data_IF_564599758144
#
_entry.id   IF_564599758144
#
_cell.length_a   1.000
_cell.length_b   1.000
_cell.length_c   1.000
_cell.angle_alpha   90.00
_cell.angle_beta   90.00
_cell.angle_gamma   90.00
#
_symmetry.space_group_name_H-M   'P 1'
#
loop_
_entity.id
_entity.type
_entity.pdbx_description
1 polymer ?
#
# COMPACT_ATOMS: atom_id res chain seq x y z
N UNK A 1 -7.44 18.38 -6.28
CA UNK A 1 -6.78 18.52 -4.43
C UNK A 1 -5.28 17.93 -5.46
N UNK A 2 -3.75 18.90 -4.35
CA UNK A 2 -2.80 18.42 -5.04
C UNK A 2 -1.81 17.43 -4.94
N UNK A 3 -1.22 16.64 -4.98
CA UNK A 3 -0.51 15.46 -4.76
C UNK A 3 0.60 15.62 -3.36
N UNK A 4 0.77 16.76 -3.06
CA UNK A 4 1.32 17.86 -1.60
C UNK A 4 0.32 17.64 -0.48
N UNK A 5 -1.10 18.01 -0.77
CA UNK A 5 -2.30 18.30 0.24
C UNK A 5 -2.38 16.97 0.71
N UNK A 6 -2.24 15.89 -0.39
CA UNK A 6 -2.74 14.63 0.17
C UNK A 6 -1.20 13.83 1.66
N UNK A 7 -0.42 14.08 0.53
CA UNK A 7 0.82 13.65 1.92
C UNK A 7 0.98 14.58 3.27
N UNK A 8 0.57 15.64 3.43
CA UNK A 8 0.15 16.30 4.19
C UNK A 8 -1.10 15.85 5.17
N UNK A 9 -1.88 15.16 4.60
CA UNK A 9 -3.28 14.70 5.51
C UNK A 9 -2.91 13.42 5.60
N UNK A 10 -2.34 12.13 5.09
CA UNK A 10 -1.77 10.61 5.51
C UNK A 10 -1.15 11.41 6.94
N UNK A 11 -0.12 12.46 6.38
CA UNK A 11 0.80 12.36 7.90
C UNK A 11 0.08 13.13 9.20
N UNK A 12 -1.16 14.05 9.24
CA UNK A 12 -2.07 14.49 9.88
C UNK A 12 -2.83 13.15 10.50
N UNK A 13 -3.53 12.39 9.58
CA UNK A 13 -4.21 11.43 9.74
C UNK A 13 -3.69 10.31 10.82
N UNK A 14 -2.55 10.22 10.41
CA UNK A 14 -1.55 9.32 11.14
C UNK A 14 -1.11 9.70 12.94
N UNK A 15 -1.02 10.75 12.36
CA UNK A 15 -0.64 11.56 13.79
C UNK A 15 -2.09 11.48 15.00
N UNK A 16 -2.84 12.00 14.08
CA UNK A 16 -4.59 11.85 15.16
C UNK A 16 -4.23 10.25 15.36
N UNK A 17 -4.45 9.22 14.60
CA UNK A 17 -4.63 7.70 15.07
C UNK A 17 -3.59 7.13 15.97
N UNK A 18 -2.40 7.70 15.73
CA UNK A 18 -1.36 7.44 16.15
C UNK A 18 -1.29 6.57 18.07
N UNK A 19 -1.98 7.29 18.49
CA UNK A 19 -2.06 6.37 20.45
C UNK A 19 -2.94 5.29 20.26
N UNK A 20 -4.56 5.71 19.25
CA UNK A 20 -5.80 4.72 18.69
C UNK A 20 -4.98 3.51 18.40
N UNK A 21 -4.21 3.19 17.42
CA UNK A 21 -3.37 2.40 16.88
C UNK A 21 -2.49 1.66 18.16
N UNK A 22 -1.60 2.23 18.70
CA UNK A 22 -0.81 1.84 19.76
C UNK A 22 -1.69 0.79 20.82
N UNK A 23 -3.01 1.84 20.74
CA UNK A 23 -3.77 0.81 21.87
C UNK A 23 -4.80 -0.58 21.03
N UNK A 24 -4.89 -0.08 19.77
CA UNK A 24 -5.18 -1.14 19.48
C UNK A 24 -4.55 -2.37 19.25
N UNK A 25 -3.21 -2.55 18.65
CA UNK A 25 -2.50 -3.46 19.31
C UNK A 25 -1.78 -3.95 20.12
N UNK A 26 -2.05 -3.31 21.40
CA UNK A 26 -1.42 -3.71 22.76
C UNK A 26 -2.69 -4.57 22.91
N UNK A 27 -4.63 -4.22 22.86
CA UNK A 27 -5.47 -4.46 23.16
C UNK A 27 -4.70 -6.38 22.20
N UNK A 28 -4.27 -6.42 21.44
CA UNK A 28 -4.17 -7.61 20.78
C UNK A 28 -3.28 -8.70 21.03
N UNK A 29 -2.45 -7.90 21.97
CA UNK A 29 -1.50 -8.85 22.86
C UNK A 29 0.18 -8.62 22.40
N UNK A 30 0.18 -7.18 21.74
CA UNK A 30 1.92 -7.10 21.43
C UNK A 30 1.63 -6.15 22.52
N UNK A 31 3.48 -6.47 22.94
CA UNK A 31 4.01 -5.60 23.76
C UNK A 31 4.36 -4.17 23.37
N UNK A 32 4.15 -3.00 23.73
CA UNK A 32 4.87 -1.86 23.50
C UNK A 32 5.98 -1.19 22.56
N UNK A 33 6.71 -2.08 22.53
CA UNK A 33 7.68 -1.90 21.13
C UNK A 33 7.02 -2.41 19.95
N UNK A 34 6.05 -3.98 20.04
CA UNK A 34 5.72 -4.04 18.65
C UNK A 34 4.59 -3.40 17.98
N UNK A 35 3.94 -2.57 19.07
CA UNK A 35 2.77 -2.16 19.23
C UNK A 35 3.50 -0.82 18.21
N UNK A 36 4.26 -0.10 18.67
CA UNK A 36 4.63 1.02 18.15
C UNK A 36 5.23 0.82 17.10
N UNK A 37 5.79 -0.60 16.57
CA UNK A 37 6.15 -0.94 15.09
C UNK A 37 5.52 -1.22 14.14
N UNK A 38 4.07 -2.16 14.83
CA UNK A 38 2.75 -1.50 13.73
C UNK A 38 2.26 -0.87 13.45
N UNK A 39 1.69 0.40 14.51
CA UNK A 39 1.74 1.79 14.78
C UNK A 39 2.29 2.64 13.34
N UNK A 40 3.67 2.55 13.38
CA UNK A 40 4.54 3.13 12.58
C UNK A 40 4.39 2.03 10.68
N UNK A 41 4.02 0.86 10.81
CA UNK A 41 3.68 0.47 9.50
C UNK A 41 2.43 0.40 8.59
N UNK A 42 1.22 1.57 9.40
CA UNK A 42 0.22 1.93 9.38
C UNK A 42 0.25 3.56 8.86
N UNK A 43 1.39 3.90 8.64
CA UNK A 43 1.62 5.63 8.86
C UNK A 43 0.72 6.17 7.34
N UNK A 44 0.74 5.52 6.18
CA UNK A 44 0.02 5.39 5.25
C UNK A 44 -1.39 5.07 5.15
N UNK A 45 -1.61 3.32 5.71
CA UNK A 45 -3.08 3.41 5.51
C UNK A 45 -3.89 3.83 6.55
N UNK A 46 -3.70 4.34 7.37
CA UNK A 46 -4.46 5.06 8.49
C UNK A 46 -5.67 5.89 7.34
N UNK A 47 -4.78 7.29 6.73
CA UNK A 47 -5.66 7.87 6.20
C UNK A 47 -6.81 7.09 5.40
N UNK A 48 -6.53 6.02 4.92
CA UNK A 48 -7.49 5.54 3.69
C UNK A 48 -8.38 4.58 4.15
N UNK A 49 -7.91 4.28 5.58
CA UNK A 49 -8.83 3.54 6.76
C UNK A 49 -9.84 4.27 7.19
N UNK A 50 -9.79 5.54 7.32
CA UNK A 50 -11.11 6.70 7.80
C UNK A 50 -11.65 7.31 6.33
N UNK A 51 -11.39 7.33 5.53
CA UNK A 51 -11.50 7.97 4.07
C UNK A 51 -12.67 7.07 3.64
N UNK A 52 -13.73 7.41 3.39
CA UNK A 52 -14.70 6.70 2.77
C UNK A 52 -15.11 6.16 1.46
N UNK A 53 -15.16 5.02 0.98
CA UNK A 53 -15.11 4.29 -0.33
C UNK A 53 -15.72 4.85 -1.39
N UNK A 54 -15.85 5.77 -1.42
CA UNK A 54 -16.44 7.30 -2.80
C UNK A 54 -15.17 7.80 -3.01
N UNK A 55 -14.72 8.12 -1.46
CA UNK A 55 -13.89 9.23 -1.43
C UNK A 55 -12.60 9.00 -1.99
N UNK A 56 -12.14 7.42 -1.45
CA UNK A 56 -10.90 6.41 -2.01
C UNK A 56 -11.07 6.48 -3.40
N UNK A 57 -12.19 6.00 -4.16
CA UNK A 57 -12.20 6.30 -5.62
C UNK A 57 -11.56 7.27 -6.14
N UNK A 58 -12.30 7.98 -5.80
CA UNK A 58 -12.28 9.50 -6.61
C UNK A 58 -10.68 10.09 -6.26
N UNK A 59 -9.74 9.84 -5.00
CA UNK A 59 -8.63 9.83 -4.88
C UNK A 59 -7.47 9.00 -5.34
N UNK A 60 -7.90 7.66 -5.81
CA UNK A 60 -7.63 6.85 -6.57
C UNK A 60 -6.91 7.36 -7.89
N UNK A 61 -8.20 7.89 -8.69
CA UNK A 61 -8.38 8.55 -9.56
C UNK A 61 -7.57 9.71 -10.15
N UNK A 62 -7.51 10.43 -9.15
CA UNK A 62 -6.90 11.92 -9.10
C UNK A 62 -5.16 11.90 -8.82
N UNK A 63 -5.07 10.95 -7.95
CA UNK A 63 -3.37 10.85 -7.71
C UNK A 63 -2.76 9.86 -9.00
N UNK A 64 -3.62 8.69 -9.33
CA UNK A 64 -3.03 8.34 -10.59
C UNK A 64 -2.67 9.26 -12.08
N UNK A 65 -3.48 9.97 -12.05
CA UNK A 65 -4.15 10.77 -13.33
C UNK A 65 -2.71 11.70 -13.05
N UNK A 66 -2.47 12.15 -11.58
CA UNK A 66 -1.43 13.24 -11.60
C UNK A 66 -0.14 12.43 -11.56
N UNK A 67 0.06 11.27 -11.20
CA UNK A 67 1.38 10.95 -11.43
C UNK A 67 1.89 10.23 -12.46
N UNK A 68 0.40 9.85 -13.75
CA UNK A 68 1.13 9.81 -14.41
C UNK A 68 1.12 10.67 -15.77
N UNK A 69 0.94 12.07 -15.43
CA UNK A 69 0.80 13.11 -15.93
C UNK A 69 2.62 13.20 -15.31
N UNK A 70 3.34 13.31 -14.46
CA UNK A 70 4.18 13.68 -13.98
C UNK A 70 5.23 12.99 -14.70
N UNK A 71 4.95 11.17 -14.40
CA UNK A 71 6.21 9.97 -15.19
C UNK A 71 6.33 10.63 -16.53
N UNK A 72 5.05 11.13 -17.67
CA UNK A 72 5.03 11.29 -18.71
C UNK A 72 5.84 12.37 -19.12
N UNK A 73 6.15 13.71 -18.09
CA UNK A 73 6.36 15.01 -18.41
C UNK A 73 8.01 14.21 -18.21
N UNK A 74 8.07 13.47 -17.40
CA UNK A 74 9.64 13.07 -16.94
C UNK A 74 10.15 12.58 -18.01
N UNK A 75 9.06 12.03 -18.57
CA UNK A 75 9.64 10.55 -20.07
C UNK A 75 10.09 11.10 -21.01
N UNK A 76 9.31 12.13 -21.12
CA UNK A 76 9.46 13.41 -22.27
C UNK A 76 10.63 14.27 -22.21
N UNK A 77 11.05 14.87 -21.30
CA UNK A 77 12.42 15.26 -20.30
C UNK A 77 13.49 14.95 -21.00
N UNK A 78 13.50 13.09 -20.50
CA UNK A 78 14.57 12.24 -21.14
C UNK A 78 14.59 11.89 -22.17
N UNK A 79 13.16 12.09 -23.10
CA UNK A 79 13.35 11.78 -24.50
C UNK A 79 13.82 12.76 -25.37
N UNK A 80 13.70 14.24 -24.92
CA UNK A 80 14.16 14.98 -25.65
C UNK A 80 16.35 15.46 -25.01
N UNK A 81 16.14 14.95 -24.21
CA UNK A 81 17.62 15.09 -23.99
C UNK A 81 18.38 13.95 -24.10
N UNK A 82 17.70 13.36 -24.71
CA UNK A 82 18.19 11.85 -25.72
C UNK A 82 18.62 12.41 -27.05
N UNK A 83 17.42 12.99 -27.60
CA UNK A 83 17.49 13.18 -29.05
C UNK A 83 19.04 14.83 -28.98
N UNK A 84 18.99 15.41 -28.04
CA UNK A 84 20.26 16.65 -27.86
C UNK A 84 21.40 16.42 -26.77
N UNK A 85 21.46 14.49 -27.08
CA UNK A 85 22.77 14.51 -26.27
C UNK A 85 24.49 14.22 -26.71
N UNK A 86 24.55 15.31 -27.60
CA UNK A 86 25.92 15.40 -28.59
C UNK A 86 26.78 16.05 -27.31
N UNK A 87 26.66 16.96 -26.97
CA UNK A 87 27.72 17.77 -25.57
C UNK A 87 27.71 16.49 -24.23
N UNK A 88 26.52 16.10 -23.88
CA UNK A 88 26.89 14.67 -23.06
C UNK A 88 28.16 13.74 -23.74
N UNK A 89 27.81 13.41 -24.87
CA UNK A 89 28.81 12.51 -25.42
C UNK A 89 30.13 13.46 -25.63
N UNK A 90 29.79 13.91 -26.02
CA UNK A 90 31.26 14.96 -25.50
C UNK A 90 32.02 14.91 -24.03
N UNK A 91 31.18 15.47 -22.94
CA UNK A 91 31.58 15.63 -21.68
C UNK A 91 32.04 13.63 -21.00
N UNK A 92 31.16 13.08 -21.63
CA UNK A 92 31.01 11.72 -20.81
C UNK A 92 31.48 10.62 -22.11
N UNK A 93 32.16 10.60 -22.81
CA UNK A 93 32.27 9.80 -23.99
C UNK A 93 32.85 8.32 -24.08
N UNK A 94 32.44 7.66 -22.80
CA UNK A 94 32.69 6.59 -21.76
C UNK A 94 31.47 5.89 -22.10
N UNK A 95 30.72 6.94 -21.42
CA UNK A 95 29.31 6.03 -21.12
C UNK A 95 28.48 6.28 -22.47
N UNK A 96 28.10 5.19 -22.64
CA UNK A 96 26.75 4.71 -24.06
C UNK A 96 25.18 5.88 -23.62
N UNK A 97 25.26 7.02 -23.91
CA UNK A 97 24.10 7.87 -23.20
C UNK A 97 22.90 7.24 -24.04
N UNK A 98 23.20 6.66 -25.17
CA UNK A 98 21.53 6.07 -25.70
C UNK A 98 21.40 4.98 -24.72
N UNK A 99 22.05 4.20 -24.43
CA UNK A 99 21.45 3.04 -23.65
C UNK A 99 21.21 3.37 -22.21
N UNK A 100 21.63 4.42 -21.68
CA UNK A 100 21.46 4.86 -20.33
C UNK A 100 19.85 5.43 -20.40
N UNK A 101 19.56 6.72 -20.88
CA UNK A 101 18.45 7.07 -21.49
C UNK A 101 17.40 6.43 -21.56
N UNK A 102 17.22 4.91 -22.38
CA UNK A 102 16.46 3.81 -22.47
C UNK A 102 16.53 3.44 -21.52
N UNK A 103 16.88 2.71 -21.01
CA UNK A 103 17.12 2.23 -19.20
C UNK A 103 16.22 3.12 -18.27
N UNK A 104 16.92 4.42 -18.21
CA UNK A 104 15.91 5.07 -17.54
C UNK A 104 14.48 4.70 -17.70
N UNK A 105 14.29 5.48 -19.02
CA UNK A 105 12.85 5.48 -19.85
C UNK A 105 11.94 4.17 -19.33
N UNK A 106 12.63 3.34 -19.81
CA UNK A 106 11.90 1.29 -19.72
C UNK A 106 11.45 2.00 -18.35
N UNK A 107 12.48 2.24 -17.16
CA UNK A 107 12.38 2.03 -15.94
C UNK A 107 11.18 2.54 -14.92
N UNK A 108 11.11 4.23 -15.60
CA UNK A 108 9.56 4.72 -15.27
C UNK A 108 8.01 4.16 -15.78
N UNK A 109 8.48 3.76 -17.28
CA UNK A 109 7.12 2.97 -18.02
C UNK A 109 7.21 1.83 -17.46
N UNK A 110 7.80 1.10 -16.39
CA UNK A 110 7.54 0.05 -15.68
C UNK A 110 6.82 0.66 -14.75
N UNK A 111 6.93 1.81 -14.16
CA UNK A 111 6.08 2.04 -13.11
C UNK A 111 4.47 1.30 -12.68
N UNK A 112 3.79 1.05 -11.68
CA UNK A 112 2.92 0.36 -11.59
C UNK A 112 1.51 0.98 -11.72
N UNK A 113 1.56 1.97 -11.65
CA UNK A 113 0.74 3.68 -12.47
C UNK A 113 0.08 2.88 -13.95
N UNK A 114 1.00 2.44 -14.84
CA UNK A 114 1.00 2.28 -15.97
C UNK A 114 0.11 0.69 -16.15
N UNK A 115 0.54 -0.07 -15.23
CA UNK A 115 0.39 -1.70 -15.21
C UNK A 115 -1.13 -1.87 -14.92
N UNK A 116 -1.55 -1.72 -13.64
CA UNK A 116 -2.60 -1.56 -13.31
C UNK A 116 -4.04 -0.51 -13.26
N UNK A 117 -5.04 -0.84 -13.31
CA UNK A 117 -6.36 -0.34 -13.38
C UNK A 117 -6.52 0.13 -12.21
N UNK A 118 -7.01 1.49 -12.03
CA UNK A 118 -7.77 2.21 -10.75
C UNK A 118 -8.72 0.90 -10.18
N UNK A 119 -8.75 0.98 -8.95
CA UNK A 119 -9.54 0.09 -7.92
C UNK A 119 -9.30 0.74 -6.79
N UNK A 120 -10.79 0.83 -6.15
CA UNK A 120 -10.94 1.55 -4.68
C UNK A 120 -10.10 1.55 -3.68
N UNK A 121 -9.63 0.13 -3.63
CA UNK A 121 -8.85 -0.11 -2.71
C UNK A 121 -7.30 -0.05 -3.12
N UNK A 122 -7.18 0.20 -3.55
CA UNK A 122 -5.93 -0.22 -4.72
C UNK A 122 -4.51 0.42 -3.78
N UNK A 123 -4.48 1.50 -3.30
CA UNK A 123 -3.99 2.63 -2.32
C UNK A 123 -3.93 2.12 -0.61
N UNK A 124 -5.20 1.81 -0.59
CA UNK A 124 -5.43 0.88 0.89
C UNK A 124 -4.57 -0.38 0.75
N UNK A 125 -4.63 -1.48 -0.09
CA UNK A 125 -4.28 -2.50 -0.32
C UNK A 125 -2.21 -2.22 -0.06
N UNK A 126 -2.06 -1.07 -0.82
CA UNK A 126 -0.48 -0.87 -0.95
C UNK A 126 0.22 -0.64 0.15
N UNK A 127 -1.19 0.51 0.82
CA UNK A 127 -0.31 1.06 2.36
C UNK A 127 -0.66 -0.39 3.28
N UNK A 128 -1.25 -0.91 3.27
CA UNK A 128 -1.15 -2.31 3.69
C UNK A 128 -0.40 -3.29 3.74
N UNK A 129 0.93 -3.13 3.05
CA UNK A 129 1.90 -4.00 2.66
C UNK A 129 2.79 -4.06 3.67
N UNK A 130 3.16 -3.07 4.29
CA UNK A 130 4.51 -2.73 5.46
C UNK A 130 3.89 -3.22 6.89
N UNK A 131 2.52 -3.66 7.40
CA UNK A 131 1.70 -4.10 8.21
C UNK A 131 2.08 -6.05 7.82
N UNK A 132 1.33 -5.97 7.22
CA UNK A 132 1.48 -7.57 6.63
C UNK A 132 3.09 -8.45 6.57
N UNK A 133 3.93 -7.36 6.52
CA UNK A 133 5.37 -7.53 6.37
C UNK A 133 5.79 -7.67 7.66
N UNK A 134 5.65 -7.12 8.60
CA UNK A 134 5.53 -6.39 10.48
C UNK A 134 5.58 -7.69 10.68
N UNK A 135 4.16 -8.26 10.44
CA UNK A 135 3.39 -9.34 11.37
C UNK A 135 3.81 -10.85 11.17
N UNK A 136 4.36 -10.80 9.43
CA UNK A 136 4.91 -12.22 9.04
C UNK A 136 6.78 -11.92 9.90
N UNK A 137 6.94 -10.64 10.03
CA UNK A 137 8.62 -10.93 10.60
C UNK A 137 8.20 -10.96 12.14
N UNK A 138 7.31 -10.70 13.18
CA UNK A 138 6.89 -11.37 14.24
C UNK A 138 6.11 -12.72 14.47
N UNK A 139 6.20 -13.59 13.23
CA UNK A 139 6.22 -15.10 13.16
C UNK A 139 4.42 -15.30 13.10
N UNK A 140 4.08 -14.47 13.10
CA UNK A 140 2.26 -14.37 12.96
C UNK A 140 2.12 -15.43 11.43
N UNK A 141 0.95 -16.25 11.52
CA UNK A 141 0.46 -16.99 10.59
C UNK A 141 -0.27 -16.10 9.90
N UNK A 142 -0.46 -16.84 8.33
CA UNK A 142 -1.73 -15.82 7.59
C UNK A 142 -3.32 -15.60 8.48
N UNK A 143 -3.46 -16.78 9.37
CA UNK A 143 -5.12 -16.54 9.71
C UNK A 143 -5.28 -15.20 10.87
N UNK A 144 -3.78 -15.62 11.57
CA UNK A 144 -3.50 -14.45 12.69
C UNK A 144 -3.67 -13.15 11.97
N UNK A 145 -2.61 -13.07 11.09
CA UNK A 145 -2.37 -11.44 10.07
C UNK A 145 -3.89 -11.31 9.67
N UNK A 146 -4.61 -11.74 8.84
CA UNK A 146 -5.74 -11.83 8.20
C UNK A 146 -7.14 -11.53 9.54
N UNK A 147 -7.12 -12.02 10.38
CA UNK A 147 -7.89 -11.60 11.83
C UNK A 147 -7.56 -10.49 12.65
N UNK A 148 -6.51 -9.92 12.65
CA UNK A 148 -6.00 -8.63 13.11
C UNK A 148 -6.53 -7.88 12.49
N UNK A 149 -6.50 -7.95 10.95
CA UNK A 149 -6.87 -6.87 9.96
C UNK A 149 -7.91 -6.32 9.64
N UNK A 150 -8.90 -7.55 9.89
CA UNK A 150 -10.13 -7.62 10.24
C UNK A 150 -11.04 -6.68 11.20
N UNK A 151 -10.22 -6.95 12.29
CA UNK A 151 -10.39 -6.09 13.76
C UNK A 151 -9.90 -4.73 13.89
N UNK A 152 -8.80 -4.88 12.77
CA UNK A 152 -8.35 -2.84 12.28
C UNK A 152 -9.33 -2.24 11.55
N UNK A 153 -9.53 -3.69 10.24
CA UNK A 153 -11.24 -3.30 9.43
C UNK A 153 -12.58 -2.17 10.33
N UNK A 154 -12.73 -3.22 11.29
CA UNK A 154 -14.32 -2.91 12.35
C UNK A 154 -13.71 -1.75 12.68
N UNK A 155 -12.57 -1.59 13.52
CA UNK A 155 -12.24 -0.38 14.60
C UNK A 155 -12.67 0.88 13.70
N UNK A 156 -12.20 0.99 12.31
CA UNK A 156 -12.10 2.01 11.61
C UNK A 156 -13.47 2.24 10.91
N UNK A 157 -14.19 0.78 11.05
CA UNK A 157 -15.85 1.12 10.80
C UNK A 157 -15.92 1.49 8.93
N UNK A 158 -14.75 0.82 8.25
CA UNK A 158 -14.35 0.33 7.04
C UNK A 158 -15.58 -0.98 6.38
N UNK A 159 -16.02 0.11 5.36
CA UNK A 159 -16.65 -0.82 4.52
C UNK A 159 -18.15 -1.30 4.85
N UNK A 160 -18.29 -2.52 4.78
CA UNK A 160 -19.14 -3.19 5.32
C UNK A 160 -18.76 -4.21 6.63
N UNK A 161 -17.19 -4.19 6.88
CA UNK A 161 -16.45 -5.32 7.71
C UNK A 161 -17.28 -5.01 9.25
N UNK A 162 -17.74 -5.97 9.69
CA UNK A 162 -18.08 -5.60 11.28
C UNK A 162 -19.75 -6.14 10.95
N UNK A 163 -20.35 -5.71 9.88
CA UNK A 163 -22.13 -5.31 9.47
C UNK A 163 -22.53 -6.76 9.65
N UNK A 164 -23.73 -7.17 9.66
CA UNK A 164 -24.58 -8.20 9.53
C UNK A 164 -24.32 -9.94 10.03
N UNK A 165 -23.23 -9.29 11.03
CA UNK A 165 -22.68 -10.74 11.75
C UNK A 165 -23.73 -11.29 12.79
N UNK A 166 -24.73 -10.37 13.34
CA UNK A 166 -25.73 -10.51 14.20
C UNK A 166 -26.99 -11.21 13.52
N UNK A 167 -27.25 -10.99 11.86
CA UNK A 167 -28.61 -11.85 11.41
C UNK A 167 -27.67 -13.06 10.86
N UNK A 168 -26.48 -13.44 11.45
CA UNK A 168 -26.09 -15.20 11.05
C UNK A 168 -26.27 -16.21 12.34
N UNK A 169 -27.13 -17.07 12.82
CA UNK A 169 -26.53 -18.04 13.52
C UNK A 169 -25.13 -18.54 13.57
N UNK A 170 -24.28 -18.22 14.51
CA UNK A 170 -23.16 -18.96 14.72
C UNK A 170 -23.23 -19.70 15.92
N UNK A 171 -22.30 -20.79 15.98
CA UNK A 171 -22.40 -21.82 17.61
C UNK A 171 -20.89 -20.72 18.01
N UNK A 172 -21.28 -20.88 19.39
CA UNK A 172 -20.61 -20.30 20.11
C UNK A 172 -18.63 -20.68 19.82
N UNK A 173 -18.05 -19.41 19.64
CA UNK A 173 -16.37 -19.62 19.12
C UNK A 173 -16.42 -19.64 17.79
N UNK A 174 -17.28 -19.66 17.05
CA UNK A 174 -17.28 -19.87 15.85
C UNK A 174 -17.21 -18.47 14.55
N UNK A 175 -16.44 -18.25 13.95
CA UNK A 175 -17.40 -17.06 12.72
C UNK A 175 -18.08 -17.67 12.60
N UNK A 176 -19.40 -16.23 12.02
CA UNK A 176 -20.43 -16.22 11.20
C UNK A 176 -19.82 -16.81 10.05
N UNK A 177 -20.93 -16.71 8.67
CA UNK A 177 -20.34 -17.08 7.81
C UNK A 177 -20.09 -15.53 6.89
N UNK A 178 -20.65 -14.43 7.39
CA UNK A 178 -20.52 -13.09 6.67
C UNK A 178 -18.76 -12.89 7.14
N UNK A 179 -18.60 -13.05 8.46
CA UNK A 179 -16.96 -12.66 8.86
C UNK A 179 -16.27 -13.66 7.80
N UNK A 180 -16.24 -14.91 7.72
CA UNK A 180 -15.48 -15.66 6.78
C UNK A 180 -15.46 -15.03 5.62
N UNK A 181 -16.41 -15.09 4.99
CA UNK A 181 -16.26 -13.83 3.54
C UNK A 181 -15.56 -12.78 3.94
N UNK A 182 -15.56 -12.16 4.86
CA UNK A 182 -14.91 -11.29 5.07
C UNK A 182 -13.57 -10.83 5.31
N UNK A 183 -12.90 -12.42 6.29
CA UNK A 183 -11.70 -12.61 6.24
C UNK A 183 -11.10 -13.23 4.97
N UNK A 184 -11.79 -13.87 4.11
CA UNK A 184 -11.44 -14.62 2.67
C UNK A 184 -11.26 -13.13 1.72
N UNK A 185 -11.80 -12.15 1.81
CA UNK A 185 -11.91 -10.75 1.15
C UNK A 185 -10.31 -10.23 1.47
N UNK A 186 -10.34 -10.21 3.04
CA UNK A 186 -8.94 -9.54 3.53
C UNK A 186 -7.58 -10.25 2.88
N UNK A 187 -7.56 -11.96 3.29
CA UNK A 187 -6.68 -12.91 2.35
C UNK A 187 -6.27 -12.37 1.26
N UNK A 188 -7.59 -12.18 0.08
CA UNK A 188 -7.32 -12.30 -1.32
C UNK A 188 -7.09 -11.09 -1.79
N UNK A 189 -7.76 -9.99 -0.90
CA UNK A 189 -7.25 -8.56 -1.91
C UNK A 189 -6.08 -7.83 -0.84
N UNK A 190 -5.53 -8.25 0.24
CA UNK A 190 -5.08 -7.52 0.82
C UNK A 190 -3.56 -8.00 1.34
N UNK A 191 -3.49 -9.59 1.93
CA UNK A 191 -2.38 -10.19 2.72
C UNK A 191 -1.76 -10.98 1.48
N UNK A 192 -2.59 -11.30 0.27
CA UNK A 192 -1.72 -12.40 -0.62
C UNK A 192 -1.32 -11.47 -1.55
N UNK A 193 -1.51 -10.20 -1.95
CA UNK A 193 -0.67 -9.27 -2.77
C UNK A 193 0.41 -8.56 -1.83
N UNK A 194 0.40 -8.64 -0.87
CA UNK A 194 1.11 -7.97 0.32
C UNK A 194 2.31 -8.73 0.26
N UNK A 195 2.39 -10.18 0.42
CA UNK A 195 3.22 -11.33 0.65
C UNK A 195 4.10 -11.28 -0.44
N UNK A 196 3.05 -11.37 -2.13
CA UNK A 196 3.67 -11.36 -3.47
C UNK A 196 4.55 -10.75 -3.24
N UNK A 197 4.28 -9.15 -3.25
CA UNK A 197 5.64 -8.11 -3.42
C UNK A 197 6.40 -8.45 -2.46
N UNK A 198 6.64 -8.85 -1.19
CA UNK A 198 7.66 -9.01 -0.71
C UNK A 198 8.86 -9.92 -1.29
N UNK A 199 8.14 -10.60 -1.94
CA UNK A 199 8.68 -11.99 -2.56
C UNK A 199 9.56 -11.59 -3.78
N UNK A 200 8.84 -11.05 -4.70
CA UNK A 200 9.14 -10.31 -5.91
C UNK A 200 10.51 -9.15 -5.62
N UNK A 201 10.27 -8.32 -4.13
CA UNK A 201 11.53 -7.33 -3.89
C UNK A 201 12.69 -8.41 -3.40
N UNK A 202 12.45 -8.75 -2.61
CA UNK A 202 13.72 -10.14 -2.52
C UNK A 202 14.15 -10.36 -3.59
N UNK A 203 13.91 -11.59 -4.54
CA UNK A 203 13.76 -11.67 -5.30
C UNK A 203 14.94 -10.39 -6.35
N UNK A 204 14.71 -9.50 -6.58
CA UNK A 204 15.32 -8.20 -7.28
C UNK A 204 16.41 -7.89 -6.39
N UNK A 205 16.63 -7.59 -5.32
CA UNK A 205 17.21 -7.23 -4.43
C UNK A 205 18.19 -7.92 -3.57
N UNK A 206 17.90 -9.37 -3.85
CA UNK A 206 18.77 -10.25 -3.04
C UNK A 206 18.84 -10.42 -1.77
N UNK A 207 17.44 -10.22 -0.96
CA UNK A 207 17.14 -10.19 0.26
C UNK A 207 16.35 -11.78 0.65
N UNK A 208 17.25 -12.22 1.33
CA UNK A 208 16.70 -13.72 2.12
C UNK A 208 15.15 -13.23 2.12
N UNK A 209 14.40 -14.24 1.47
CA UNK A 209 13.14 -14.67 1.61
C UNK A 209 12.19 -14.90 2.91
#
# INVERSE_FOLDING_TARGET
>A
RLLKDIYQEIEQSFLDNRERLIQFFQKHGFNEAEAKKLTNALKSAVFFLETNKYDRDYLEQDMRKEMRTSLNEKIQELTNLKTNSASLKELAPQLNWDIVFESRIQELQKHMVFKTRAGQNKSLEMALEPLFWRLRDFGKGQAEQVRLVYYLFVEFGLDDYGKDIDKYDSPDGKLSEVEVIQHERIRKQFQQPAIKSRDQYAEIFGWDA
#
